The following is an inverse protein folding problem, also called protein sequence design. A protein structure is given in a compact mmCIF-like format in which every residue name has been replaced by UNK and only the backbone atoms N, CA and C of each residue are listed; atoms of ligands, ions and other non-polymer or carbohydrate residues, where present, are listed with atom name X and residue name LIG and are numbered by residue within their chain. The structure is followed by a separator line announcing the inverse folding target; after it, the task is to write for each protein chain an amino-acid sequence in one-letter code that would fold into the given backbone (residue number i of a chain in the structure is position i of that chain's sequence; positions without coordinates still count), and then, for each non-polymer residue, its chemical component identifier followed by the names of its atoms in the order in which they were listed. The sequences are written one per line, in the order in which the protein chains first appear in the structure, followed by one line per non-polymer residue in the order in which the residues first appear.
data_IF_745903822775
#
_entry.id   IF_745903822775
#
_cell.length_a   1.000
_cell.length_b   1.000
_cell.length_c   1.000
_cell.angle_alpha   90.00
_cell.angle_beta   90.00
_cell.angle_gamma   90.00
#
_symmetry.space_group_name_H-M   'P 1'
#
loop_
_entity.id
_entity.type
_entity.pdbx_description
1 polymer ?
#
# COMPACT_ATOMS: atom_id res chain seq x y z
N UNK A 1 2.68 49.24 21.95
CA UNK A 1 2.62 47.75 21.13
C UNK A 1 1.18 46.81 21.14
N UNK A 2 0.91 47.60 19.77
CA UNK A 2 -0.35 46.64 19.17
C UNK A 2 -0.49 45.36 18.85
N UNK A 3 -0.89 44.63 19.68
CA UNK A 3 -0.56 43.12 19.47
C UNK A 3 -1.51 42.45 18.23
N UNK A 4 -0.94 41.75 17.13
CA UNK A 4 -1.25 41.14 16.04
C UNK A 4 -2.21 39.75 16.56
N UNK A 5 -2.55 39.39 15.40
CA UNK A 5 -3.35 37.77 15.60
C UNK A 5 -2.64 36.61 15.66
N UNK A 6 -2.86 35.94 17.00
CA UNK A 6 -2.22 34.82 17.49
C UNK A 6 -2.20 33.36 16.33
N UNK A 7 -3.13 33.63 15.21
CA UNK A 7 -3.54 32.47 14.75
C UNK A 7 -4.73 32.52 13.88
N UNK A 8 -4.41 31.82 12.72
CA UNK A 8 -5.52 31.80 11.58
C UNK A 8 -5.49 30.44 10.43
N UNK A 9 -6.85 29.82 10.21
CA UNK A 9 -6.09 28.66 9.62
C UNK A 9 -7.39 29.13 8.32
N UNK A 10 -7.50 30.20 7.73
CA UNK A 10 -8.74 30.76 7.09
C UNK A 10 -7.86 31.02 5.77
N UNK A 11 -6.47 30.49 5.25
CA UNK A 11 -6.10 30.43 3.87
C UNK A 11 -5.54 28.79 3.49
N UNK A 12 -5.98 27.79 4.84
CA UNK A 12 -5.18 26.92 4.69
C UNK A 12 -5.94 25.65 3.53
N UNK A 13 -7.05 25.90 3.55
CA UNK A 13 -7.88 24.50 2.52
C UNK A 13 -8.02 24.77 1.50
N UNK A 14 -7.94 27.12 1.23
CA UNK A 14 -7.52 27.83 0.18
C UNK A 14 -6.42 27.13 -0.53
N UNK A 15 -5.31 26.69 -0.24
CA UNK A 15 -4.15 26.21 -0.40
C UNK A 15 -4.29 24.70 -0.65
N UNK A 16 -4.46 24.08 0.42
CA UNK A 16 -4.65 22.48 -0.33
C UNK A 16 -5.72 22.10 -1.19
N UNK A 17 -6.18 22.27 -1.41
CA UNK A 17 -7.26 22.38 -2.66
C UNK A 17 -6.79 23.43 -3.75
N UNK A 18 -5.41 23.95 -4.18
CA UNK A 18 -5.44 24.40 -5.50
C UNK A 18 -4.85 23.56 -6.53
N UNK A 19 -4.45 22.04 -5.95
CA UNK A 19 -3.56 21.19 -6.50
C UNK A 19 -4.84 20.05 -6.48
N UNK A 20 -5.46 20.09 -5.64
CA UNK A 20 -6.52 18.58 -4.93
C UNK A 20 -5.47 17.94 -4.32
N UNK A 21 -6.44 17.74 -3.35
CA UNK A 21 -6.26 16.14 -1.99
C UNK A 21 -6.26 14.61 -3.14
N UNK A 22 -5.16 14.20 -3.19
CA UNK A 22 -5.30 13.03 -4.01
C UNK A 22 -5.06 12.15 -2.78
N UNK A 23 -6.22 10.88 -3.33
CA UNK A 23 -6.07 9.38 -2.00
C UNK A 23 -4.79 8.66 -2.48
N UNK A 24 -3.96 7.78 -1.89
CA UNK A 24 -2.75 7.21 -2.07
C UNK A 24 -3.37 6.49 -3.21
N UNK A 25 -2.48 5.72 -4.02
CA UNK A 25 -2.87 4.78 -5.86
C UNK A 25 -2.82 3.67 -5.08
N UNK A 26 -3.97 2.98 -5.38
CA UNK A 26 -4.05 1.65 -5.14
C UNK A 26 -3.01 0.63 -6.22
N UNK A 27 -2.47 -0.22 -5.86
CA UNK A 27 -2.20 -1.24 -6.36
C UNK A 27 -2.62 -2.28 -6.48
N UNK A 28 -2.14 -3.19 -7.12
CA UNK A 28 -2.65 -4.84 -6.79
C UNK A 28 -2.02 -5.15 -6.04
N UNK A 29 -1.03 -5.18 -5.66
CA UNK A 29 -0.12 -6.13 -4.58
C UNK A 29 0.01 -5.06 -3.79
N UNK A 30 -0.41 -5.10 -2.31
CA UNK A 30 0.25 -4.07 -1.37
C UNK A 30 1.22 -4.04 -0.64
N UNK A 31 2.41 -3.31 0.17
CA UNK A 31 3.58 -4.01 0.87
C UNK A 31 3.45 -4.99 2.18
N UNK A 32 4.00 -5.87 2.08
CA UNK A 32 3.32 -7.11 3.62
C UNK A 32 4.67 -6.54 4.66
N UNK A 33 4.83 -5.41 4.58
CA UNK A 33 5.34 -4.91 5.91
C UNK A 33 4.55 -4.65 7.05
N UNK A 34 5.01 -5.77 7.99
CA UNK A 34 3.82 -5.24 9.45
C UNK A 34 2.81 -6.64 9.41
N UNK A 35 2.97 -7.59 8.59
CA UNK A 35 2.33 -9.07 8.66
C UNK A 35 3.24 -10.13 9.10
N UNK A 36 2.29 -10.87 10.19
CA UNK A 36 2.68 -11.53 10.52
C UNK A 36 4.09 -12.31 10.37
N UNK A 37 5.32 -12.59 10.61
CA UNK A 37 6.77 -13.29 10.34
C UNK A 37 6.32 -14.59 9.97
N UNK A 38 5.46 -15.59 10.92
CA UNK A 38 4.93 -16.81 10.60
C UNK A 38 4.68 -16.88 8.98
N UNK A 39 3.27 -16.40 9.43
CA UNK A 39 2.81 -16.54 7.77
C UNK A 39 3.66 -16.12 6.76
N UNK A 40 4.31 -15.22 7.08
CA UNK A 40 5.48 -14.46 5.81
C UNK A 40 6.52 -15.64 5.51
N UNK A 41 6.91 -16.48 6.54
CA UNK A 41 7.73 -17.73 6.14
C UNK A 41 7.14 -18.31 5.92
N UNK A 42 5.95 -19.24 6.00
CA UNK A 42 5.14 -19.99 5.34
C UNK A 42 4.93 -19.70 3.56
N UNK A 43 4.86 -18.82 3.78
CA UNK A 43 4.22 -18.29 2.52
C UNK A 43 5.15 -17.80 1.18
N UNK A 44 6.57 -17.78 1.67
CA UNK A 44 7.95 -17.71 0.99
C UNK A 44 8.38 -19.50 0.46
N UNK A 45 8.06 -20.60 1.71
CA UNK A 45 8.20 -21.91 1.20
C UNK A 45 7.02 -21.88 0.49
N UNK A 46 5.76 -22.07 0.29
CA UNK A 46 5.01 -22.36 -0.91
C UNK A 46 4.85 -21.53 -2.16
N UNK A 47 5.30 -20.88 -2.08
CA UNK A 47 6.04 -19.84 -3.46
C UNK A 47 7.53 -20.03 -4.16
N UNK A 48 8.01 -21.02 -3.20
CA UNK A 48 9.36 -21.22 -4.03
C UNK A 48 8.39 -22.71 -4.11
N UNK A 49 8.34 -23.70 -3.60
CA UNK A 49 8.09 -24.80 -4.03
C UNK A 49 6.68 -25.45 -4.90
N UNK A 50 5.85 -24.21 -5.02
CA UNK A 50 4.83 -24.28 -5.57
C UNK A 50 4.76 -23.91 -7.28
N UNK A 51 6.38 -23.51 -7.69
CA UNK A 51 6.41 -23.36 -8.98
C UNK A 51 6.93 -24.94 -9.55
N UNK A 52 7.59 -25.37 -9.17
CA UNK A 52 7.47 -26.66 -9.98
C UNK A 52 6.38 -27.28 -10.08
N UNK A 53 5.32 -27.59 -9.29
CA UNK A 53 3.77 -28.36 -9.42
C UNK A 53 3.38 -27.49 -10.64
N UNK A 54 3.55 -26.44 -11.32
CA UNK A 54 2.74 -25.69 -12.24
C UNK A 54 2.89 -26.46 -13.56
N UNK A 55 4.08 -27.16 -13.78
CA UNK A 55 4.41 -27.59 -15.21
C UNK A 55 3.35 -29.35 -15.00
N UNK A 56 3.19 -29.94 -14.13
CA UNK A 56 2.68 -31.08 -13.40
C UNK A 56 0.93 -30.65 -14.29
N UNK A 57 0.78 -29.38 -12.97
CA UNK A 57 -1.25 -29.23 -12.95
C UNK A 57 -1.32 -28.54 -14.21
N UNK A 58 -0.95 -28.05 -15.37
CA UNK A 58 -1.29 -27.57 -16.63
C UNK A 58 -1.13 -28.91 -17.59
N UNK A 59 -0.21 -29.95 -17.61
CA UNK A 59 -0.27 -30.76 -18.39
C UNK A 59 -1.27 -31.71 -18.17
N UNK A 60 -1.87 -32.06 -16.84
CA UNK A 60 -3.00 -32.76 -16.31
C UNK A 60 -4.65 -32.38 -16.87
N UNK A 61 -4.62 -31.48 -17.30
CA UNK A 61 -5.56 -30.44 -17.46
C UNK A 61 -6.15 -30.49 -18.83
N UNK A 62 -5.43 -31.04 -19.48
CA UNK A 62 -5.38 -31.20 -21.53
C UNK A 62 -5.41 -32.99 -21.88
#
# INVERSE_FOLDING_TARGET
MAKSKNHTNHNQNRKHHRNGIYRPKKQRYPSLKGVDPKFLRNMRFAKKHNKSGKSGAVAAAK
#
